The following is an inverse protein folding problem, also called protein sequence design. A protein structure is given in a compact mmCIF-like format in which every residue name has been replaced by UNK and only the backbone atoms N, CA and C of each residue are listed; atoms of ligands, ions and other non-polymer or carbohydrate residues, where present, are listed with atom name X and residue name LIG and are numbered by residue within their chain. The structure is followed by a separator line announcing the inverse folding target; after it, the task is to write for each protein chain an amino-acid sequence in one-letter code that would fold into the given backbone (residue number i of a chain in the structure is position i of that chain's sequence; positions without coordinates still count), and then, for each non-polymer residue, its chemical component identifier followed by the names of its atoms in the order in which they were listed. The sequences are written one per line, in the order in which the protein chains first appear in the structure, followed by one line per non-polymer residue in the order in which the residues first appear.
data_IF_347457921771
#
_entry.id   IF_347457921771
#
_cell.length_a   1.000
_cell.length_b   1.000
_cell.length_c   1.000
_cell.angle_alpha   90.00
_cell.angle_beta   90.00
_cell.angle_gamma   90.00
#
_symmetry.space_group_name_H-M   'P 1'
#
loop_
_entity.id
_entity.type
_entity.pdbx_description
1 polymer ?
#
# COMPACT_ATOMS: atom_id res chain seq x y z
N UNK A 1 12.66 -26.41 -54.02
CA UNK A 1 11.44 -25.62 -54.23
C UNK A 1 10.94 -24.57 -52.91
N UNK A 2 10.50 -23.81 -53.14
CA UNK A 2 9.97 -22.62 -52.66
C UNK A 2 10.31 -22.92 -50.65
N UNK A 3 11.21 -21.98 -50.51
CA UNK A 3 11.22 -20.20 -50.03
C UNK A 3 9.45 -20.45 -49.54
N UNK A 4 9.73 -20.04 -48.10
CA UNK A 4 8.98 -19.42 -47.33
C UNK A 4 9.24 -18.53 -46.25
N UNK A 5 9.55 -17.27 -46.63
CA UNK A 5 10.02 -16.73 -45.71
C UNK A 5 8.61 -15.97 -45.06
N UNK A 6 8.37 -15.92 -43.28
CA UNK A 6 7.19 -15.56 -42.69
C UNK A 6 8.23 -14.19 -41.78
N UNK A 7 8.09 -12.64 -42.41
CA UNK A 7 8.56 -12.00 -41.69
C UNK A 7 6.78 -11.72 -40.61
N UNK A 8 7.57 -12.03 -39.46
CA UNK A 8 6.84 -11.49 -38.01
C UNK A 8 7.06 -10.24 -38.16
N UNK A 9 5.67 -9.47 -37.75
CA UNK A 9 5.64 -8.47 -37.74
C UNK A 9 5.90 -7.96 -36.21
N UNK A 10 6.91 -7.06 -36.17
CA UNK A 10 7.32 -6.57 -34.56
C UNK A 10 6.11 -5.75 -34.00
N UNK A 11 5.21 -6.20 -33.66
CA UNK A 11 4.05 -5.00 -33.06
C UNK A 11 4.07 -4.46 -31.74
N UNK A 12 4.82 -2.86 -31.88
CA UNK A 12 5.06 -2.19 -31.07
C UNK A 12 3.97 -2.60 -29.39
N UNK A 13 4.90 -2.88 -28.29
CA UNK A 13 4.92 -3.06 -27.02
C UNK A 13 4.15 -1.35 -26.38
N UNK A 14 2.86 -1.02 -26.78
CA UNK A 14 2.99 -0.07 -26.17
C UNK A 14 2.97 -0.03 -24.43
N UNK A 15 3.87 0.67 -23.90
CA UNK A 15 4.03 0.19 -22.54
C UNK A 15 3.05 1.18 -21.63
N UNK A 16 2.48 0.48 -20.49
CA UNK A 16 1.22 1.22 -19.57
C UNK A 16 2.52 2.37 -19.24
N UNK A 17 2.00 3.51 -20.10
CA UNK A 17 2.12 4.85 -19.05
C UNK A 17 1.50 5.59 -17.70
N UNK A 18 2.33 5.34 -16.87
CA UNK A 18 1.43 5.33 -15.01
C UNK A 18 1.57 7.13 -15.73
N UNK A 19 0.08 7.23 -15.39
CA UNK A 19 -0.85 8.47 -15.45
C UNK A 19 -0.25 9.11 -13.68
N UNK A 20 0.73 10.01 -13.92
CA UNK A 20 1.07 10.59 -12.58
C UNK A 20 0.19 11.92 -12.26
N UNK A 21 -0.88 12.04 -11.54
CA UNK A 21 -1.48 13.16 -11.85
C UNK A 21 -0.77 14.42 -10.53
N UNK A 22 -0.44 15.36 -11.40
CA UNK A 22 0.52 16.47 -10.64
C UNK A 22 -0.58 17.69 -10.57
N UNK A 23 -0.39 18.05 -9.40
CA UNK A 23 -0.73 19.91 -8.94
C UNK A 23 0.58 20.58 -8.21
N UNK A 24 0.71 21.75 -8.74
CA UNK A 24 1.70 22.64 -8.04
C UNK A 24 2.80 22.03 -7.44
N UNK A 25 3.44 21.07 -8.83
CA UNK A 25 4.72 20.39 -8.45
C UNK A 25 4.84 19.29 -7.78
N UNK A 26 3.97 19.18 -7.26
CA UNK A 26 3.79 17.62 -6.53
C UNK A 26 2.79 16.49 -7.27
N UNK A 27 3.79 15.44 -7.52
CA UNK A 27 2.98 14.36 -8.10
C UNK A 27 2.66 13.14 -7.35
N UNK A 28 1.96 12.88 -7.44
CA UNK A 28 1.65 11.59 -6.03
C UNK A 28 1.86 10.07 -7.34
N UNK A 29 1.82 9.20 -7.03
CA UNK A 29 1.69 7.56 -7.89
C UNK A 29 1.94 7.05 -6.50
N UNK A 30 0.78 6.14 -6.34
CA UNK A 30 0.48 5.12 -5.73
C UNK A 30 0.32 3.87 -6.60
N UNK A 31 1.32 2.87 -6.00
CA UNK A 31 1.42 1.96 -6.52
C UNK A 31 1.67 0.57 -6.02
N UNK A 32 0.82 -0.60 -5.88
CA UNK A 32 0.92 -2.06 -5.18
C UNK A 32 1.80 -2.34 -6.07
N UNK A 33 2.85 -3.51 -5.52
CA UNK A 33 3.70 -4.27 -6.29
C UNK A 33 3.05 -5.43 -6.94
N UNK A 34 3.50 -5.97 -8.34
CA UNK A 34 2.63 -6.95 -8.99
C UNK A 34 2.87 -8.00 -7.67
N UNK A 35 3.56 -8.31 -7.25
CA UNK A 35 3.61 -9.54 -6.40
C UNK A 35 2.62 -9.53 -4.74
N UNK A 36 2.16 -8.67 -5.04
CA UNK A 36 0.51 -8.72 -4.08
C UNK A 36 0.79 -8.29 -2.39
N UNK A 37 2.25 -8.09 -1.97
CA UNK A 37 1.97 -8.02 -0.74
C UNK A 37 2.22 -6.74 0.11
N UNK A 38 2.43 -5.42 -0.40
CA UNK A 38 2.62 -4.34 -0.78
C UNK A 38 2.07 -2.98 -1.24
N UNK A 39 1.74 -2.03 -0.59
CA UNK A 39 1.20 -0.52 -1.26
C UNK A 39 2.14 0.18 -1.05
N UNK A 40 2.71 0.66 -2.10
CA UNK A 40 4.12 1.59 -1.72
C UNK A 40 3.44 2.92 -2.58
N UNK A 41 3.18 3.93 -1.14
CA UNK A 41 2.64 5.29 -2.15
C UNK A 41 4.19 5.89 -2.30
N UNK A 42 4.66 6.42 -3.36
CA UNK A 42 5.47 7.08 -4.03
C UNK A 42 4.97 8.74 -4.32
N UNK A 43 5.89 9.55 -3.36
CA UNK A 43 5.56 10.72 -3.50
C UNK A 43 6.19 11.74 -4.41
N UNK A 44 5.99 12.26 -5.71
CA UNK A 44 7.68 12.51 -6.38
C UNK A 44 7.15 14.23 -6.25
N UNK A 45 8.14 15.19 -5.54
CA UNK A 45 7.81 16.50 -5.96
C UNK A 45 8.33 17.05 -7.03
N UNK A 46 8.12 17.12 -8.40
CA UNK A 46 9.15 17.46 -9.78
C UNK A 46 7.43 17.33 -10.74
N UNK A 47 8.37 17.97 -11.93
CA UNK A 47 7.36 17.65 -12.95
C UNK A 47 6.77 16.41 -13.74
N UNK A 48 6.79 15.97 -14.58
CA UNK A 48 6.13 14.22 -15.13
C UNK A 48 7.40 14.37 -15.77
N UNK A 49 8.21 13.19 -15.29
CA UNK A 49 9.51 12.96 -16.06
C UNK A 49 11.09 13.56 -15.77
N UNK A 50 11.02 14.47 -14.70
CA UNK A 50 11.92 15.83 -14.24
C UNK A 50 12.99 15.28 -13.13
N UNK A 51 13.95 14.67 -13.23
CA UNK A 51 14.91 14.29 -12.38
C UNK A 51 15.23 15.72 -11.70
N UNK A 52 15.52 16.83 -11.47
CA UNK A 52 15.82 18.05 -11.57
C UNK A 52 15.28 19.12 -10.23
N UNK A 53 16.33 18.42 -9.09
CA UNK A 53 15.79 19.38 -8.01
C UNK A 53 16.34 20.64 -8.02
N UNK A 54 15.71 21.76 -8.80
CA UNK A 54 16.54 23.14 -8.74
C UNK A 54 16.57 23.87 -7.32
N UNK A 55 17.82 23.95 -6.81
CA UNK A 55 17.77 24.44 -5.07
C UNK A 55 17.83 26.50 -5.79
N UNK A 56 17.04 27.02 -4.56
CA UNK A 56 17.13 28.84 -4.81
C UNK A 56 18.64 29.32 -5.34
N UNK A 57 19.06 30.13 -5.74
CA UNK A 57 20.16 30.90 -5.95
C UNK A 57 19.81 31.94 -5.14
N UNK A 58 20.86 32.28 -4.11
CA UNK A 58 21.00 33.07 -3.65
C UNK A 58 21.45 34.18 -4.56
N UNK A 59 20.63 35.52 -4.25
CA UNK A 59 21.04 36.76 -4.89
C UNK A 59 22.10 37.95 -4.34
N UNK A 60 23.31 37.74 -5.50
CA UNK A 60 24.24 38.35 -4.93
C UNK A 60 24.05 40.23 -4.42
N UNK A 61 23.84 40.41 -2.99
CA UNK A 61 23.90 42.04 -2.65
C UNK A 61 25.25 42.74 -3.39
N UNK A 62 24.83 44.10 -3.59
CA UNK A 62 25.77 44.62 -4.65
C UNK A 62 27.07 45.42 -3.95
N UNK A 63 28.18 45.17 -4.30
CA UNK A 63 29.37 45.86 -3.88
C UNK A 63 29.20 47.43 -3.33
N UNK A 64 28.81 48.17 -2.78
CA UNK A 64 28.31 49.12 -2.39
C UNK A 64 29.78 50.17 -1.99
N UNK A 65 30.82 50.84 -3.42
CA UNK A 65 31.45 51.62 -3.38
C UNK A 65 31.92 52.51 -2.15
N UNK A 66 32.62 52.72 -0.71
CA UNK A 66 32.96 53.54 0.10
C UNK A 66 33.34 55.18 -0.84
N UNK A 67 32.73 56.08 -0.14
CA UNK A 67 33.04 57.50 -0.37
C UNK A 67 34.52 57.57 0.33
N UNK A 68 35.76 58.54 -0.53
CA UNK A 68 37.04 59.15 0.03
C UNK A 68 36.51 60.02 0.42
N UNK A 69 37.53 60.35 1.92
CA UNK A 69 37.01 61.48 2.84
C UNK A 69 38.47 61.68 3.16
N UNK A 70 38.88 63.00 2.83
CA UNK A 70 40.49 63.40 2.60
C UNK A 70 41.32 63.57 4.27
N UNK A 71 40.12 63.82 5.24
CA UNK A 71 40.20 64.45 6.80
C UNK A 71 39.98 62.85 7.80
N UNK A 72 39.84 61.75 7.39
CA UNK A 72 39.57 60.72 8.49
C UNK A 72 40.90 60.30 8.72
N UNK A 73 40.89 60.10 10.19
CA UNK A 73 42.13 59.46 10.74
C UNK A 73 42.16 57.88 10.14
N UNK A 74 43.36 57.24 9.38
CA UNK A 74 43.48 56.07 9.42
C UNK A 74 43.16 54.89 10.18
N UNK A 75 42.09 54.15 10.27
CA UNK A 75 41.65 52.65 11.28
C UNK A 75 42.52 52.00 11.18
N UNK A 76 43.34 52.16 13.38
CA UNK A 76 44.41 51.54 13.34
C UNK A 76 44.04 50.23 12.99
N UNK A 77 44.58 49.24 12.39
CA UNK A 77 44.66 47.74 11.83
C UNK A 77 44.93 47.04 13.11
N UNK A 78 43.22 46.83 13.55
CA UNK A 78 43.05 45.92 14.45
C UNK A 78 43.15 44.39 13.97
N UNK A 79 44.40 43.64 14.16
CA UNK A 79 43.83 42.29 13.78
C UNK A 79 42.72 41.31 13.72
N UNK A 80 42.20 41.35 12.83
CA UNK A 80 40.83 40.98 12.96
C UNK A 80 41.24 39.47 13.45
N UNK A 81 40.61 38.93 14.40
CA UNK A 81 40.83 37.62 14.61
C UNK A 81 40.10 36.41 13.33
N UNK A 82 41.44 35.54 13.29
CA UNK A 82 40.73 34.42 11.54
C UNK A 82 39.51 33.87 11.98
N UNK A 83 38.46 34.17 10.89
CA UNK A 83 37.17 33.37 10.76
C UNK A 83 37.54 31.94 11.04
N UNK A 84 36.96 31.30 12.22
CA UNK A 84 36.53 29.88 12.07
C UNK A 84 35.47 29.36 10.91
N UNK A 85 35.88 28.17 10.51
CA UNK A 85 35.59 27.57 9.60
C UNK A 85 33.53 27.62 9.91
N UNK A 86 32.82 28.02 9.70
CA UNK A 86 31.59 27.65 9.86
C UNK A 86 31.02 26.41 8.99
N UNK A 87 31.41 25.84 9.55
CA UNK A 87 30.47 24.32 9.16
C UNK A 87 28.83 23.99 9.01
N UNK A 88 28.36 24.57 7.47
CA UNK A 88 27.01 24.59 7.36
C UNK A 88 26.75 23.12 7.14
N UNK A 89 26.03 22.73 8.20
CA UNK A 89 25.90 21.57 7.69
C UNK A 89 24.48 22.04 7.21
N UNK A 90 24.49 21.59 5.81
CA UNK A 90 23.03 21.73 5.13
C UNK A 90 22.03 20.40 5.72
N UNK A 91 20.36 20.92 6.09
CA UNK A 91 19.89 20.07 6.88
C UNK A 91 19.51 18.69 5.66
N UNK A 92 20.19 17.53 6.08
CA UNK A 92 19.98 15.99 5.55
C UNK A 92 18.46 15.90 5.59
N UNK A 93 17.93 16.45 4.37
CA UNK A 93 16.55 15.87 4.08
C UNK A 93 16.32 14.24 4.05
N UNK A 94 15.94 13.41 5.38
CA UNK A 94 15.58 12.19 4.92
C UNK A 94 14.76 11.76 3.92
N UNK A 95 14.89 11.35 3.22
CA UNK A 95 14.06 10.38 1.90
C UNK A 95 13.34 9.52 2.86
N UNK A 96 12.12 9.87 3.09
CA UNK A 96 11.44 8.60 3.96
C UNK A 96 11.47 7.98 2.84
N UNK A 97 11.97 6.18 2.58
CA UNK A 97 11.58 5.31 1.90
C UNK A 97 10.08 4.91 1.71
N UNK A 98 9.47 4.67 0.50
CA UNK A 98 8.39 4.44 0.33
C UNK A 98 8.00 3.13 1.29
N UNK A 99 8.59 2.41 1.45
CA UNK A 99 8.88 1.01 2.50
C UNK A 99 8.80 1.38 3.88
N UNK A 100 8.67 2.71 4.28
CA UNK A 100 8.42 2.76 5.51
C UNK A 100 7.08 3.40 6.08
N UNK A 101 6.42 4.05 4.81
CA UNK A 101 4.78 4.04 4.73
C UNK A 101 3.89 3.16 4.38
N UNK A 102 4.54 2.07 3.62
CA UNK A 102 4.03 0.49 3.33
C UNK A 102 3.76 0.38 4.10
N UNK A 103 4.99 0.03 5.34
CA UNK A 103 5.09 -0.65 6.77
C UNK A 103 3.77 0.06 8.00
N UNK A 104 3.80 1.59 7.86
CA UNK A 104 2.81 2.17 8.50
C UNK A 104 1.30 1.88 8.11
N UNK A 105 1.04 2.07 7.02
CA UNK A 105 -0.67 1.73 6.53
C UNK A 105 -0.38 -0.39 6.58
N UNK A 106 0.62 -0.95 6.87
CA UNK A 106 -0.39 -2.55 7.08
C UNK A 106 -0.39 -2.81 8.79
N UNK A 107 0.18 -1.48 9.28
CA UNK A 107 -0.38 -1.78 10.81
C UNK A 107 -1.83 -0.94 10.96
N UNK A 108 -2.25 -0.32 9.56
CA UNK A 108 -3.72 0.39 10.43
C UNK A 108 -4.65 -1.02 10.15
N UNK A 109 -4.35 -1.82 9.12
CA UNK A 109 -5.52 -3.07 8.70
C UNK A 109 -6.21 -3.64 9.86
N UNK A 110 -7.52 -3.64 9.90
CA UNK A 110 -8.25 -4.26 10.67
C UNK A 110 -7.40 -5.33 10.90
N UNK A 111 -7.05 -6.50 12.04
CA UNK A 111 -6.57 -8.05 12.12
C UNK A 111 -8.41 -8.80 12.33
N UNK A 112 -8.51 -9.56 12.11
CA UNK A 112 -9.33 -10.49 11.07
C UNK A 112 -9.45 -11.63 12.17
N UNK A 113 -10.32 -12.58 12.28
CA UNK A 113 -10.44 -14.24 12.54
C UNK A 113 -11.66 -14.46 11.54
N UNK A 114 -11.34 -16.35 12.13
CA UNK A 114 -12.27 -16.66 10.77
C UNK A 114 -12.92 -17.28 11.88
N UNK A 115 -14.36 -17.12 11.77
CA UNK A 115 -15.88 -18.06 12.66
C UNK A 115 -16.51 -19.17 12.08
N UNK A 116 -16.23 -20.17 12.39
CA UNK A 116 -16.83 -21.61 11.96
C UNK A 116 -18.56 -21.44 12.80
N UNK A 117 -19.54 -21.86 11.97
CA UNK A 117 -20.51 -22.86 12.52
C UNK A 117 -20.61 -24.25 11.93
N UNK A 118 -20.56 -25.59 12.70
CA UNK A 118 -20.05 -25.05 13.89
C UNK A 118 -18.73 -24.94 14.32
N UNK A 119 -18.69 -24.78 15.76
CA UNK A 119 -17.73 -24.18 16.02
C UNK A 119 -16.21 -25.09 16.23
N UNK A 120 -16.19 -26.02 16.35
CA UNK A 120 -15.72 -27.23 16.52
C UNK A 120 -16.39 -28.59 15.97
N UNK A 121 -15.16 -29.41 15.61
CA UNK A 121 -15.67 -31.23 14.82
C UNK A 121 -16.74 -31.12 13.83
N UNK A 122 -16.41 -30.32 12.91
CA UNK A 122 -17.47 -30.45 11.97
C UNK A 122 -17.84 -31.41 11.08
N UNK A 123 -18.66 -32.15 10.84
CA UNK A 123 -19.17 -33.36 10.19
C UNK A 123 -18.82 -33.61 8.67
N UNK A 124 -18.63 -34.46 8.10
CA UNK A 124 -18.40 -34.96 6.99
C UNK A 124 -20.03 -35.10 6.41
N UNK A 125 -20.37 -34.32 5.09
CA UNK A 125 -21.62 -34.51 4.39
C UNK A 125 -22.16 -33.14 5.11
N UNK A 126 -22.19 -32.69 5.76
CA UNK A 126 -22.61 -31.16 6.55
C UNK A 126 -22.11 -30.22 6.08
N UNK A 127 -23.26 -28.71 6.26
CA UNK A 127 -23.03 -27.94 5.52
C UNK A 127 -22.22 -27.12 6.39
N UNK A 128 -20.64 -26.43 6.44
CA UNK A 128 -19.95 -25.76 7.30
C UNK A 128 -20.16 -24.50 7.10
N UNK A 129 -20.36 -23.41 7.63
CA UNK A 129 -21.05 -21.71 7.55
C UNK A 129 -19.39 -21.01 8.42
N UNK A 130 -19.40 -20.36 7.02
CA UNK A 130 -17.76 -19.58 7.60
C UNK A 130 -18.31 -18.15 7.25
N UNK A 131 -17.34 -17.52 8.24
CA UNK A 131 -17.49 -15.61 8.29
C UNK A 131 -15.99 -15.60 9.29
N UNK A 132 -16.38 -13.83 8.77
CA UNK A 132 -14.93 -13.47 9.23
C UNK A 132 -15.45 -12.05 9.99
N UNK A 133 -14.57 -11.64 10.82
CA UNK A 133 -14.63 -10.26 11.55
C UNK A 133 -13.99 -9.27 10.70
N UNK A 134 -13.44 -9.80 9.64
CA UNK A 134 -12.65 -8.26 8.63
C UNK A 134 -14.18 -7.91 7.87
N UNK A 135 -13.86 -6.59 8.30
CA UNK A 135 -15.07 -5.50 7.47
C UNK A 135 -15.01 -5.32 6.24
N UNK A 136 -16.80 -5.17 5.75
CA UNK A 136 -16.10 -5.27 4.01
C UNK A 136 -15.73 -3.74 3.49
N UNK A 137 -15.88 -3.00 4.29
CA UNK A 137 -15.36 -1.24 4.16
C UNK A 137 -14.34 -1.30 5.08
N UNK A 138 -13.54 -0.41 4.95
CA UNK A 138 -12.20 0.01 6.00
C UNK A 138 -11.88 1.51 5.39
N UNK A 139 -11.84 2.51 6.56
CA UNK A 139 -11.73 3.74 6.58
C UNK A 139 -10.30 4.62 7.27
N UNK A 140 -9.54 4.89 6.66
CA UNK A 140 -8.04 5.78 7.60
C UNK A 140 -8.10 7.16 7.21
N UNK A 141 -7.22 7.61 8.17
CA UNK A 141 -6.81 8.70 7.69
C UNK A 141 -5.54 8.76 8.43
N UNK A 142 -4.43 9.12 7.67
CA UNK A 142 -3.21 9.35 8.04
C UNK A 142 -2.61 10.67 7.84
N UNK A 143 -1.73 10.88 8.34
CA UNK A 143 -0.81 12.47 8.10
C UNK A 143 0.28 12.31 7.73
N UNK A 144 0.73 13.12 6.58
CA UNK A 144 1.72 13.04 5.96
C UNK A 144 2.42 14.16 5.59
N UNK A 145 3.35 14.66 6.49
CA UNK A 145 4.04 16.07 6.23
C UNK A 145 2.73 16.91 6.38
N UNK A 146 2.24 16.80 7.44
CA UNK A 146 0.82 17.67 8.04
C UNK A 146 -0.15 17.68 6.63
N UNK A 147 -0.80 16.99 5.67
CA UNK A 147 -1.32 16.75 5.00
C UNK A 147 -2.35 15.57 5.16
N UNK A 148 -3.55 15.73 5.58
CA UNK A 148 -4.83 14.48 5.79
C UNK A 148 -4.84 13.82 4.52
N UNK A 149 -4.11 12.52 4.43
CA UNK A 149 -4.78 11.98 3.48
C UNK A 149 -5.85 10.57 3.98
N UNK A 150 -6.90 10.69 3.52
CA UNK A 150 -7.81 9.47 3.57
C UNK A 150 -7.84 8.51 2.64
N UNK A 151 -8.18 7.45 3.34
CA UNK A 151 -8.46 5.97 2.76
C UNK A 151 -9.60 5.19 2.29
N UNK A 152 -10.53 5.09 1.63
CA UNK A 152 -11.43 4.07 1.42
C UNK A 152 -11.16 2.82 0.86
N UNK A 153 -10.86 1.83 1.54
CA UNK A 153 -11.38 0.47 1.13
C UNK A 153 -12.19 -0.30 1.12
N UNK A 154 -12.57 -1.22 0.05
CA UNK A 154 -13.21 -2.32 0.23
C UNK A 154 -12.58 -3.53 -0.33
N UNK A 155 -13.67 -4.45 0.80
CA UNK A 155 -12.65 -5.90 0.81
C UNK A 155 -13.21 -7.14 -0.29
N UNK A 156 -12.54 -7.81 -0.99
CA UNK A 156 -13.37 -8.88 -1.61
C UNK A 156 -12.58 -10.37 -0.71
N UNK A 157 -13.49 -11.14 -0.46
CA UNK A 157 -12.96 -12.39 0.41
C UNK A 157 -12.87 -13.27 -0.67
N UNK A 158 -11.57 -14.13 -0.19
CA UNK A 158 -10.86 -15.59 -1.34
C UNK A 158 -11.16 -16.68 0.10
N UNK A 159 -11.89 -17.22 0.41
CA UNK A 159 -12.04 -18.83 0.89
C UNK A 159 -11.21 -19.63 0.34
N UNK A 160 -10.56 -20.39 0.83
CA UNK A 160 -10.08 -21.79 0.82
C UNK A 160 -10.23 -22.46 1.95
N UNK A 161 -10.90 -23.96 1.56
CA UNK A 161 -10.95 -24.73 2.75
C UNK A 161 -10.30 -25.57 3.19
N UNK A 162 -9.22 -25.98 1.86
CA UNK A 162 -8.15 -26.45 2.62
C UNK A 162 -8.62 -28.04 2.07
N UNK A 163 -9.50 -28.33 1.45
CA UNK A 163 -9.86 -29.95 0.48
C UNK A 163 -9.75 -29.65 -1.20
N UNK A 164 -9.16 -28.60 -1.34
CA UNK A 164 -8.98 -27.83 -2.76
C UNK A 164 -10.12 -27.18 -3.28
N UNK A 165 -11.43 -27.02 -2.44
CA UNK A 165 -12.39 -26.00 -3.10
C UNK A 165 -12.08 -24.53 -2.46
N UNK A 166 -12.63 -23.81 -3.07
CA UNK A 166 -12.30 -21.90 -3.05
C UNK A 166 -13.45 -21.40 -3.35
N UNK A 167 -13.99 -20.47 -2.87
CA UNK A 167 -15.21 -19.16 -2.52
C UNK A 167 -14.61 -17.96 -2.41
N UNK A 168 -14.89 -17.16 -3.76
CA UNK A 168 -15.22 -15.79 -3.60
C UNK A 168 -16.17 -15.15 -3.80
N UNK A 169 -15.99 -14.21 -2.72
CA UNK A 169 -17.53 -13.71 -2.13
C UNK A 169 -17.34 -12.31 -1.50
N UNK A 170 -18.13 -10.78 -1.64
CA UNK A 170 -18.05 -10.07 -1.15
C UNK A 170 -18.83 -9.62 0.07
N UNK A 171 -18.97 -10.86 1.01
CA UNK A 171 -20.08 -10.87 2.23
C UNK A 171 -19.23 -11.30 2.57
N UNK A 172 -18.74 -10.34 4.52
CA UNK A 172 -17.68 -11.70 5.32
C UNK A 172 -18.20 -12.39 5.55
N UNK A 173 -19.63 -13.12 5.47
CA UNK A 173 -20.61 -14.34 5.69
C UNK A 173 -21.34 -14.19 6.55
N UNK A 174 -22.52 -14.29 6.84
CA UNK A 174 -23.67 -14.29 8.19
C UNK A 174 -23.87 -15.37 8.53
N UNK A 175 -24.61 -15.31 10.18
CA UNK A 175 -24.91 -16.41 10.80
C UNK A 175 -25.52 -17.02 10.61
N UNK A 176 -25.98 -18.35 11.35
CA UNK A 176 -27.54 -19.27 10.77
C UNK A 176 -28.64 -18.17 11.47
N UNK A 177 -29.69 -17.92 10.70
CA UNK A 177 -29.86 -19.07 9.23
C UNK A 177 -29.31 -18.14 7.75
N UNK A 178 -29.38 -17.54 7.78
CA UNK A 178 -28.46 -16.58 6.64
C UNK A 178 -27.54 -17.15 5.82
N UNK A 179 -26.72 -17.94 6.57
CA UNK A 179 -25.10 -18.26 6.46
C UNK A 179 -24.91 -18.40 4.66
N UNK A 180 -24.37 -17.23 4.91
CA UNK A 180 -23.70 -16.57 3.34
C UNK A 180 -22.73 -17.35 2.38
N UNK A 181 -21.86 -17.67 3.38
CA UNK A 181 -20.48 -18.72 2.63
C UNK A 181 -20.50 -20.43 3.74
N UNK A 182 -20.90 -21.20 2.31
CA UNK A 182 -21.16 -22.56 3.11
C UNK A 182 -20.13 -23.21 2.15
N UNK A 183 -19.64 -24.69 3.12
CA UNK A 183 -19.05 -25.64 2.52
C UNK A 183 -19.31 -26.72 3.28
N UNK A 184 -19.17 -28.02 1.84
CA UNK A 184 -19.45 -28.96 2.69
C UNK A 184 -18.04 -29.98 2.48
N UNK A 185 -17.45 -30.56 3.89
CA UNK A 185 -16.65 -31.35 3.07
C UNK A 185 -16.64 -33.25 2.74
N UNK A 186 -16.27 -33.49 2.19
CA UNK A 186 -15.98 -35.41 1.85
C UNK A 186 -15.32 -36.13 2.80
N UNK A 187 -14.42 -35.84 3.41
CA UNK A 187 -13.25 -36.46 4.08
C UNK A 187 -12.73 -35.72 5.05
N UNK A 188 -12.74 -37.07 6.12
CA UNK A 188 -12.70 -36.91 7.64
C UNK A 188 -11.10 -36.47 7.61
N UNK A 189 -10.59 -35.42 8.83
CA UNK A 189 -9.49 -34.87 9.20
C UNK A 189 -8.89 -33.80 9.29
N UNK A 190 -7.62 -33.35 9.61
CA UNK A 190 -7.49 -32.36 10.07
C UNK A 190 -7.38 -31.14 8.68
N UNK A 191 -7.61 -30.10 8.81
CA UNK A 191 -8.12 -28.88 7.15
C UNK A 191 -7.61 -28.20 7.66
N UNK A 192 -7.18 -26.97 6.79
CA UNK A 192 -6.54 -25.95 6.70
C UNK A 192 -7.17 -24.92 6.36
N UNK A 193 -8.72 -24.07 6.92
CA UNK A 193 -8.92 -23.22 5.87
C UNK A 193 -8.49 -21.96 5.98
N UNK A 194 -8.21 -21.57 5.11
CA UNK A 194 -7.38 -19.83 4.78
C UNK A 194 -8.63 -18.77 4.37
N UNK A 195 -8.85 -17.53 4.82
CA UNK A 195 -9.02 -16.50 4.16
C UNK A 195 -8.08 -15.63 3.25
N UNK A 196 -7.64 -15.33 2.01
CA UNK A 196 -7.45 -14.32 1.61
C UNK A 196 -8.42 -12.98 1.71
N UNK A 197 -7.97 -12.18 2.05
CA UNK A 197 -8.99 -10.67 1.66
C UNK A 197 -7.72 -9.85 0.79
N UNK A 198 -8.50 -9.34 -0.30
CA UNK A 198 -7.80 -8.32 -1.14
C UNK A 198 -8.79 -6.94 -0.92
N UNK A 199 -7.98 -5.85 -1.01
CA UNK A 199 -8.47 -4.78 -0.63
C UNK A 199 -8.00 -3.86 -2.05
N UNK A 200 -9.13 -3.29 -2.66
CA UNK A 200 -9.31 -2.48 -3.32
C UNK A 200 -10.07 -0.95 -3.24
N UNK A 201 -9.63 0.14 -3.67
CA UNK A 201 -10.03 1.42 -3.04
C UNK A 201 -9.55 2.64 -3.59
N UNK A 202 -9.85 3.56 -3.14
CA UNK A 202 -9.48 5.44 -3.55
C UNK A 202 -8.35 6.35 -2.27
N UNK A 203 -7.51 6.79 -2.39
CA UNK A 203 -7.52 7.76 -1.84
C UNK A 203 -7.47 9.21 -1.79
N UNK A 204 -7.47 10.41 -0.82
CA UNK A 204 -8.08 11.79 -1.11
C UNK A 204 -7.16 12.33 0.02
N UNK A 205 -6.64 13.67 -0.75
CA UNK A 205 -5.75 14.19 0.25
C UNK A 205 -6.38 15.92 -0.26
N UNK A 206 -7.28 16.41 0.22
CA UNK A 206 -7.72 17.91 -0.10
C UNK A 206 -8.54 17.88 -1.50
N UNK A 207 -8.13 18.52 -2.51
CA UNK A 207 -8.88 18.33 -3.63
C UNK A 207 -7.76 17.05 -4.80
N UNK A 208 -7.35 16.28 -4.55
CA UNK A 208 -6.77 15.37 -4.98
C UNK A 208 -7.52 14.04 -4.81
N UNK A 209 -7.73 13.34 -5.40
CA UNK A 209 -8.12 11.90 -5.57
C UNK A 209 -7.75 10.51 -6.47
N UNK A 210 -7.51 9.72 -6.42
CA UNK A 210 -7.16 8.56 -7.38
C UNK A 210 -6.83 7.18 -6.24
N UNK A 211 -7.24 6.44 -7.24
CA UNK A 211 -7.08 4.54 -6.73
C UNK A 211 -5.44 4.38 -6.35
N UNK A 212 -6.00 3.50 -5.40
CA UNK A 212 -4.85 3.08 -5.01
C UNK A 212 -4.36 2.13 -6.13
N UNK A 213 -3.30 2.17 -6.86
CA UNK A 213 -2.93 0.84 -7.53
C UNK A 213 -2.07 -0.25 -7.00
N UNK A 214 -2.61 -1.44 -7.38
CA UNK A 214 -1.70 -2.92 -7.02
C UNK A 214 -2.61 -3.03 -5.58
N UNK A 215 -2.48 -4.29 -5.14
CA UNK A 215 -3.14 -5.08 -4.09
C UNK A 215 -2.72 -5.21 -3.03
N UNK A 216 -3.53 -5.04 -2.01
CA UNK A 216 -3.45 -4.71 -0.43
C UNK A 216 -4.11 -6.27 -0.45
N UNK A 217 -2.70 -7.48 0.44
CA UNK A 217 -4.05 -8.41 1.24
C UNK A 217 -3.46 -8.59 1.68
N UNK A 218 -4.20 -9.40 2.89
CA UNK A 218 -4.17 -10.00 3.89
C UNK A 218 -4.56 -11.17 4.01
N UNK A 219 -3.58 -12.61 4.80
CA UNK A 219 -3.93 -13.90 4.69
C UNK A 219 -4.59 -14.17 6.03
N UNK A 220 -5.78 -15.17 6.32
CA UNK A 220 -5.70 -15.64 7.58
C UNK A 220 -6.19 -16.85 7.87
N UNK A 221 -5.51 -17.48 8.52
CA UNK A 221 -6.20 -19.40 8.75
C UNK A 221 -6.44 -19.55 9.88
N UNK A 222 -7.32 -20.80 9.81
CA UNK A 222 -8.32 -21.42 11.11
C UNK A 222 -7.73 -23.04 10.72
N UNK A 223 -7.15 -23.81 11.56
CA UNK A 223 -7.32 -25.46 11.50
C UNK A 223 -8.53 -25.50 12.30
N UNK A 224 -9.10 -26.91 11.53
CA UNK A 224 -9.97 -27.69 11.63
C UNK A 224 -10.56 -29.17 11.66
N UNK A 225 -10.79 -29.81 12.76
CA UNK A 225 -10.82 -31.05 12.52
C UNK A 225 -12.48 -31.82 12.00
N UNK A 226 -12.39 -32.33 10.94
CA UNK A 226 -12.98 -32.67 10.68
C UNK A 226 -13.54 -34.01 10.86
N UNK A 227 -14.92 -34.57 11.10
CA UNK A 227 -15.05 -36.07 12.10
C UNK A 227 -15.97 -36.39 10.59
N UNK A 228 -15.52 -38.05 10.80
CA UNK A 228 -16.72 -38.71 10.45
C UNK A 228 -18.20 -38.48 11.00
N UNK A 229 -19.07 -38.64 10.02
CA UNK A 229 -20.72 -39.26 10.64
C UNK A 229 -20.79 -40.52 10.82
N UNK A 230 -20.59 -40.84 12.27
CA UNK A 230 -20.75 -42.09 11.80
C UNK A 230 -22.06 -42.60 13.15
N UNK A 231 -22.92 -43.16 12.33
CA UNK A 231 -24.31 -43.51 13.02
C UNK A 231 -24.30 -44.77 13.74
N UNK A 232 -24.35 -44.84 15.19
CA UNK A 232 -24.60 -46.10 15.92
C UNK A 232 -26.11 -46.08 16.18
N UNK A 233 -26.48 -47.25 15.91
CA UNK A 233 -28.05 -47.78 16.02
C UNK A 233 -27.69 -48.47 17.68
N UNK A 234 -28.46 -47.87 18.56
CA UNK A 234 -29.09 -48.62 20.26
C UNK A 234 -30.21 -49.12 19.70
N UNK A 235 -30.32 -50.51 19.56
CA UNK A 235 -31.27 -51.30 19.32
C UNK A 235 -31.86 -51.72 20.93
#
# INVERSE_FOLDING_TARGET
MKKIALAIALALLASPSSYAECNDGTCIDVSADQEGKEVVITVKKGKAGSSSTSSPRARTTSSTRKPWIPWLPKPVETRAAAPRPKVTSKPRIRTISGSQISDQVRSLLPTGTIITQPLKDPLIHEPVNFMTTVPTNFSTVIVVLRIPITIHLTALYVWDFGDGKTLVTKFPGAPYPAMLNQHTYRSAGEKRASLTVRWSGFWSAGAMSAPINGSITQRIEKELTIRPARTTFIS
#
